data_IF_600651881659
#
_entry.id   IF_600651881659
#
_cell.length_a   1.000
_cell.length_b   1.000
_cell.length_c   1.000
_cell.angle_alpha   90.00
_cell.angle_beta   90.00
_cell.angle_gamma   90.00
#
_symmetry.space_group_name_H-M   'P 1'
#
loop_
_entity.id
_entity.type
_entity.pdbx_description
1 polymer ?
#
# COMPACT_ATOMS: atom_id res chain seq x y z
N UNK A 1 11.19 23.15 76.49
CA UNK A 1 9.42 22.14 76.75
C UNK A 1 8.81 22.93 75.57
N UNK A 2 8.46 22.55 74.73
CA UNK A 2 7.77 20.90 74.27
C UNK A 2 6.53 20.72 75.18
N UNK A 3 5.78 20.86 73.63
CA UNK A 3 4.65 19.52 73.60
C UNK A 3 3.65 19.75 72.89
N UNK A 4 2.91 20.46 71.66
CA UNK A 4 1.94 19.33 70.83
C UNK A 4 0.81 19.06 71.87
N UNK A 5 -0.44 18.96 70.77
CA UNK A 5 -1.97 18.27 70.67
C UNK A 5 -2.94 18.43 71.54
N UNK A 6 -3.85 18.63 71.11
CA UNK A 6 -5.48 17.72 70.86
C UNK A 6 -6.11 18.50 70.10
N UNK A 7 -6.97 18.54 69.22
CA UNK A 7 -7.98 18.05 68.54
C UNK A 7 -9.33 18.13 69.40
N UNK A 8 -10.13 18.88 68.82
CA UNK A 8 -11.80 18.53 69.13
C UNK A 8 -12.83 17.98 67.78
N UNK A 9 -13.03 17.58 67.49
CA UNK A 9 -14.04 16.30 66.11
C UNK A 9 -15.50 17.28 66.78
N UNK A 10 -15.92 17.81 65.68
CA UNK A 10 -17.10 18.08 65.20
C UNK A 10 -18.57 17.09 64.38
N UNK A 11 -18.62 16.21 64.65
CA UNK A 11 -19.44 14.98 63.90
C UNK A 11 -20.75 15.68 63.68
N UNK A 12 -21.31 16.40 62.97
CA UNK A 12 -22.95 16.54 62.50
C UNK A 12 -23.44 15.53 60.76
N UNK A 13 -24.16 14.85 61.24
CA UNK A 13 -24.27 13.69 59.95
C UNK A 13 -26.08 14.88 59.62
N UNK A 14 -26.24 14.70 58.19
CA UNK A 14 -27.66 14.56 57.90
C UNK A 14 -27.42 14.54 56.30
N UNK A 15 -28.78 13.41 56.54
CA UNK A 15 -29.11 12.90 55.19
C UNK A 15 -29.72 13.21 54.64
N UNK A 16 -29.93 12.45 52.92
CA UNK A 16 -30.79 12.10 52.07
C UNK A 16 -31.14 13.83 50.69
N UNK A 17 -30.44 13.11 49.26
CA UNK A 17 -31.20 12.95 48.45
C UNK A 17 -31.30 14.02 47.34
N UNK A 18 -30.93 13.54 46.22
CA UNK A 18 -30.94 14.06 44.80
C UNK A 18 -31.48 15.76 44.02
N UNK A 19 -30.20 15.90 43.59
CA UNK A 19 -30.20 17.07 42.44
C UNK A 19 -29.55 16.79 41.45
N UNK A 20 -30.83 16.84 40.43
CA UNK A 20 -30.37 16.54 38.65
C UNK A 20 -29.07 17.15 38.00
N UNK A 21 -29.08 16.67 36.96
CA UNK A 21 -28.21 17.52 36.32
C UNK A 21 -28.43 18.43 35.06
N UNK A 22 -27.89 19.82 35.49
CA UNK A 22 -27.76 20.44 34.33
C UNK A 22 -26.59 21.61 33.79
N UNK A 23 -26.46 21.56 33.01
CA UNK A 23 -25.02 22.03 31.93
C UNK A 23 -24.80 23.33 32.57
N UNK A 24 -23.17 24.02 32.61
CA UNK A 24 -22.84 24.77 31.93
C UNK A 24 -21.11 24.64 31.55
N UNK A 25 -21.17 25.34 30.33
CA UNK A 25 -20.24 24.88 29.38
C UNK A 25 -19.18 26.13 29.70
N UNK A 26 -17.88 25.21 29.49
CA UNK A 26 -16.82 26.36 29.71
C UNK A 26 -16.04 26.46 29.11
N UNK A 27 -16.39 27.11 27.42
CA UNK A 27 -15.70 27.14 25.94
C UNK A 27 -14.39 27.94 26.37
N UNK A 28 -13.18 26.97 26.19
CA UNK A 28 -11.97 27.99 26.10
C UNK A 28 -11.16 27.89 24.50
N UNK A 29 -11.23 28.95 23.62
CA UNK A 29 -10.76 28.80 22.62
C UNK A 29 -9.51 28.86 21.90
N UNK A 30 -9.10 28.00 21.77
CA UNK A 30 -7.09 27.31 21.26
C UNK A 30 -7.53 27.91 19.87
N UNK A 31 -7.09 28.89 19.86
CA UNK A 31 -6.59 29.67 18.62
C UNK A 31 -5.41 28.41 17.83
N UNK A 32 -5.76 28.38 16.82
CA UNK A 32 -4.65 28.30 15.21
C UNK A 32 -3.42 28.26 15.99
N UNK A 33 -2.92 26.81 16.11
CA UNK A 33 -1.70 25.77 15.85
C UNK A 33 -1.29 25.38 14.57
N UNK A 34 -1.53 26.03 13.14
CA UNK A 34 -1.03 25.41 11.78
C UNK A 34 0.30 24.73 12.04
N UNK A 35 -0.45 23.50 12.15
CA UNK A 35 0.28 21.70 11.90
C UNK A 35 0.71 22.26 10.37
N UNK A 36 2.08 22.59 10.51
CA UNK A 36 3.34 22.10 9.42
C UNK A 36 3.29 20.81 9.67
N UNK A 37 2.98 19.98 8.99
CA UNK A 37 3.29 18.39 8.92
C UNK A 37 4.28 17.83 7.90
N UNK A 38 5.66 17.84 8.55
CA UNK A 38 6.41 17.08 7.84
C UNK A 38 6.50 15.37 8.55
N UNK A 39 5.74 15.23 7.23
CA UNK A 39 6.01 13.24 7.88
C UNK A 39 4.86 12.55 7.73
N UNK A 40 3.71 12.62 6.37
CA UNK A 40 3.23 11.33 5.84
C UNK A 40 3.68 10.13 5.73
N UNK A 41 4.59 9.57 6.79
CA UNK A 41 5.02 8.32 6.58
C UNK A 41 4.65 7.33 7.70
N UNK A 42 4.18 8.04 8.48
CA UNK A 42 3.42 7.09 10.04
C UNK A 42 2.53 6.01 9.69
N UNK A 43 1.86 6.36 8.79
CA UNK A 43 1.08 4.50 8.28
C UNK A 43 1.38 3.99 7.04
N UNK A 44 2.85 3.76 6.65
CA UNK A 44 3.44 3.40 5.69
C UNK A 44 4.49 1.81 6.29
N UNK A 45 3.85 0.80 5.81
CA UNK A 45 4.30 -0.28 5.98
C UNK A 45 5.73 -0.37 5.59
N UNK A 46 6.63 -0.70 6.40
CA UNK A 46 8.10 -0.63 6.47
C UNK A 46 8.42 -2.12 6.72
N UNK A 47 9.63 -2.53 5.55
CA UNK A 47 10.81 -3.49 6.15
C UNK A 47 11.54 -3.33 6.82
N UNK A 48 11.61 -4.19 7.97
CA UNK A 48 12.45 -4.12 8.53
C UNK A 48 13.55 -5.30 9.18
N UNK A 49 14.65 -4.97 9.96
CA UNK A 49 15.62 -6.28 10.23
C UNK A 49 15.91 -6.01 11.41
N UNK A 50 16.16 -7.27 12.30
CA UNK A 50 16.07 -6.84 14.02
C UNK A 50 17.89 -6.19 13.79
N UNK A 51 18.23 -5.31 15.01
CA UNK A 51 19.77 -4.97 15.13
C UNK A 51 19.70 -5.47 16.84
N UNK A 52 19.89 -6.61 16.81
CA UNK A 52 20.12 -6.72 18.82
C UNK A 52 21.48 -7.94 18.35
N UNK A 53 22.35 -7.15 19.23
CA UNK A 53 23.37 -8.54 19.37
C UNK A 53 23.29 -9.69 19.67
N UNK A 54 22.00 -10.29 20.64
CA UNK A 54 21.23 -11.45 20.99
C UNK A 54 21.53 -12.06 19.88
N UNK A 55 21.15 -11.65 18.67
CA UNK A 55 20.65 -12.49 17.58
C UNK A 55 19.28 -12.83 17.03
N UNK A 56 19.03 -12.22 18.10
CA UNK A 56 17.16 -12.15 18.41
C UNK A 56 16.49 -11.20 19.19
N UNK A 57 15.38 -10.77 18.89
CA UNK A 57 14.18 -9.73 19.51
C UNK A 57 13.05 -10.45 20.16
N UNK A 58 12.36 -9.89 20.98
CA UNK A 58 10.63 -10.21 21.53
C UNK A 58 10.35 -9.40 21.25
N UNK A 59 9.38 -10.38 21.20
CA UNK A 59 8.18 -9.31 20.70
C UNK A 59 6.91 -9.60 21.33
N UNK A 60 5.91 -8.56 21.55
CA UNK A 60 5.53 -8.38 23.08
C UNK A 60 3.72 -8.18 22.25
N UNK A 61 3.27 -8.78 23.39
CA UNK A 61 1.95 -8.64 22.92
C UNK A 61 1.28 -6.45 22.99
N UNK A 62 1.75 -6.05 24.27
CA UNK A 62 1.51 -4.97 24.19
C UNK A 62 3.06 -3.34 24.29
N UNK A 63 2.90 -2.57 23.51
CA UNK A 63 4.40 -1.91 23.45
C UNK A 63 4.89 -0.89 25.00
N UNK A 64 5.42 -2.26 25.46
CA UNK A 64 5.57 -2.47 27.06
C UNK A 64 6.48 -3.23 27.26
N UNK A 65 7.89 -2.97 28.14
CA UNK A 65 8.87 -3.94 28.13
C UNK A 65 8.44 -5.03 29.43
N UNK A 66 7.65 -4.49 29.55
CA UNK A 66 6.84 -5.34 31.18
C UNK A 66 6.03 -6.46 30.53
N UNK A 67 5.44 -6.46 29.19
CA UNK A 67 5.00 -6.71 28.31
C UNK A 67 5.04 -8.13 28.24
N UNK A 68 4.00 -9.36 28.23
CA UNK A 68 3.94 -10.54 27.52
C UNK A 68 5.05 -10.89 25.68
N UNK A 69 5.62 -11.73 26.39
CA UNK A 69 6.57 -11.90 25.03
C UNK A 69 5.90 -13.01 24.77
N UNK A 70 5.21 -12.59 22.94
CA UNK A 70 4.41 -13.98 22.41
C UNK A 70 5.31 -14.50 21.19
N UNK A 71 6.40 -14.02 20.97
CA UNK A 71 7.42 -14.78 20.42
C UNK A 71 8.71 -13.85 19.60
N UNK A 72 9.67 -14.50 18.69
CA UNK A 72 10.80 -13.37 18.68
C UNK A 72 11.10 -13.58 17.35
N UNK A 73 11.52 -12.71 17.09
CA UNK A 73 12.19 -12.57 15.34
C UNK A 73 14.04 -12.73 15.28
N UNK A 74 14.50 -13.48 14.61
CA UNK A 74 15.52 -13.96 14.23
C UNK A 74 16.47 -12.51 14.11
N UNK A 75 17.58 -12.65 14.13
CA UNK A 75 18.86 -12.23 13.13
C UNK A 75 18.62 -12.70 11.20
N UNK A 76 18.71 -10.99 10.74
CA UNK A 76 18.70 -12.16 9.38
C UNK A 76 17.17 -12.22 8.59
N UNK A 77 15.56 -12.26 9.41
CA UNK A 77 14.47 -12.66 9.38
C UNK A 77 14.46 -11.11 9.14
N UNK A 78 14.04 -11.25 7.85
CA UNK A 78 12.67 -9.80 7.50
C UNK A 78 11.43 -9.58 8.36
N UNK A 79 10.58 -8.45 8.12
CA UNK A 79 9.58 -8.50 9.12
C UNK A 79 9.28 -6.51 8.52
N UNK A 80 7.59 -7.18 8.47
CA UNK A 80 6.46 -5.84 8.54
C UNK A 80 6.69 -4.77 9.50
N UNK A 81 6.83 -3.35 10.06
CA UNK A 81 6.59 -2.39 10.66
C UNK A 81 6.04 -1.39 10.30
N UNK A 82 5.01 -0.63 11.40
CA UNK A 82 4.41 0.62 11.03
C UNK A 82 5.28 1.30 12.03
N UNK A 83 5.96 2.71 11.69
CA UNK A 83 5.99 3.48 13.04
C UNK A 83 5.36 4.04 13.77
N UNK A 84 4.82 4.30 15.10
CA UNK A 84 3.93 5.17 15.22
C UNK A 84 5.32 6.10 16.48
N UNK A 85 4.07 7.64 16.95
CA UNK A 85 4.60 8.81 18.00
C UNK A 85 5.36 7.66 19.45
N UNK A 86 5.26 6.39 19.18
CA UNK A 86 5.85 5.89 20.69
C UNK A 86 7.28 4.93 20.44
N UNK A 87 7.83 4.66 21.06
CA UNK A 87 9.03 4.00 20.77
C UNK A 87 9.15 2.75 20.48
N UNK A 88 7.45 2.21 20.76
CA UNK A 88 6.99 1.30 20.27
C UNK A 88 6.64 0.89 18.66
N UNK A 89 6.86 0.09 18.00
CA UNK A 89 6.62 -0.32 16.63
C UNK A 89 5.76 -1.37 16.68
N UNK A 90 4.51 -1.63 16.15
CA UNK A 90 3.49 -2.66 15.36
C UNK A 90 4.38 -3.53 14.90
N UNK A 91 4.91 -4.91 14.63
CA UNK A 91 5.36 -5.47 13.84
C UNK A 91 4.61 -6.85 13.61
N UNK A 92 4.37 -6.87 12.15
CA UNK A 92 3.93 -8.81 11.51
C UNK A 92 5.62 -9.13 10.95
N UNK A 93 5.59 -10.51 11.31
CA UNK A 93 6.80 -11.63 10.46
C UNK A 93 5.84 -12.25 9.31
N UNK A 94 6.92 -12.68 8.39
CA UNK A 94 6.00 -13.33 7.01
C UNK A 94 5.54 -14.64 7.72
N UNK A 95 5.57 -14.95 8.77
CA UNK A 95 4.83 -16.19 9.28
C UNK A 95 3.58 -15.70 9.77
N UNK A 96 3.54 -14.58 10.22
CA UNK A 96 1.95 -14.15 11.11
C UNK A 96 2.32 -13.97 11.91
N UNK A 97 3.20 -13.73 12.95
CA UNK A 97 3.25 -13.48 13.89
C UNK A 97 3.28 -11.77 14.50
N UNK A 98 2.17 -11.25 15.26
CA UNK A 98 1.80 -9.66 15.16
C UNK A 98 2.61 -9.81 16.80
N UNK A 99 2.75 -8.05 16.90
CA UNK A 99 3.09 -7.71 18.59
C UNK A 99 3.92 -6.31 18.56
N UNK A 100 4.87 -6.14 19.00
CA UNK A 100 5.56 -4.68 19.35
C UNK A 100 6.80 -5.17 19.15
N UNK A 101 7.68 -4.33 18.80
CA UNK A 101 9.20 -4.08 19.19
C UNK A 101 9.56 -3.18 18.79
N UNK A 102 10.79 -2.54 20.13
CA UNK A 102 11.02 -1.24 20.51
C UNK A 102 11.87 -0.92 19.56
N UNK A 103 11.73 0.38 19.13
CA UNK A 103 12.45 0.54 17.33
C UNK A 103 13.73 1.10 18.03
N UNK A 104 14.42 1.01 18.57
CA UNK A 104 16.19 0.78 19.28
C UNK A 104 16.60 -0.76 18.12
N UNK A 105 15.52 -2.08 18.72
CA UNK A 105 15.77 -3.21 17.92
C UNK A 105 15.81 -3.27 16.53
N UNK A 106 15.45 -2.65 15.75
CA UNK A 106 14.78 -2.55 14.27
C UNK A 106 15.46 -1.25 13.62
N UNK A 107 16.23 -2.34 12.40
CA UNK A 107 16.55 -1.44 11.43
C UNK A 107 15.96 -1.70 10.08
N UNK A 108 15.95 -0.07 9.50
CA UNK A 108 15.17 0.50 8.65
C UNK A 108 15.78 -0.48 7.18
N UNK A 109 14.84 -1.85 6.80
CA UNK A 109 15.95 -2.48 5.60
C UNK A 109 14.69 -2.36 3.96
N UNK A 110 13.87 -0.81 4.35
CA UNK A 110 13.03 -0.74 3.36
C UNK A 110 14.38 -0.05 1.89
N UNK A 111 13.63 -0.44 0.66
CA UNK A 111 14.73 -0.33 -0.71
C UNK A 111 13.44 -0.06 -1.45
N UNK A 112 13.93 0.66 -2.43
CA UNK A 112 13.18 1.08 -3.70
C UNK A 112 12.55 -0.35 -4.94
N UNK A 113 13.76 -1.14 -4.81
CA UNK A 113 13.16 -2.28 -5.31
C UNK A 113 12.33 -3.75 -5.02
N UNK A 114 12.28 -3.49 -3.61
CA UNK A 114 11.31 -4.17 -2.91
C UNK A 114 9.66 -3.50 -2.55
N UNK A 115 8.98 -5.10 -2.45
CA UNK A 115 7.39 -4.51 -2.61
C UNK A 115 7.12 -5.41 -1.25
N UNK A 116 6.16 -5.28 -0.32
CA UNK A 116 5.23 -5.72 0.60
C UNK A 116 3.80 -6.20 -0.26
N UNK A 117 3.96 -7.40 -0.39
CA UNK A 117 2.63 -8.19 -1.07
C UNK A 117 1.91 -8.52 -0.52
N UNK A 118 0.76 -9.14 -0.55
CA UNK A 118 0.02 -10.69 -0.44
C UNK A 118 -0.06 -11.30 -1.80
N UNK A 119 -0.06 -12.82 -1.17
CA UNK A 119 0.53 -13.52 -3.13
C UNK A 119 -0.69 -14.57 -2.90
N UNK A 120 -0.60 -15.26 -4.11
CA UNK A 120 -1.41 -16.49 -4.16
C UNK A 120 -0.01 -17.48 -4.97
N UNK A 121 -0.46 -18.97 -4.45
CA UNK A 121 0.57 -19.98 -4.97
C UNK A 121 0.15 -20.03 -6.24
N UNK A 122 0.44 -19.89 -7.97
CA UNK A 122 0.10 -20.41 -8.84
C UNK A 122 -0.25 -22.00 -8.87
N UNK A 123 0.58 -22.89 -8.46
CA UNK A 123 0.16 -24.16 -7.90
C UNK A 123 -1.29 -24.39 -7.20
N UNK A 124 -2.08 -24.90 -8.05
CA UNK A 124 -3.73 -25.33 -7.22
C UNK A 124 -3.53 -26.03 -6.05
N UNK A 125 -2.35 -27.36 -5.88
CA UNK A 125 -2.52 -28.17 -4.79
C UNK A 125 -1.48 -27.13 -3.44
N UNK A 126 -1.40 -26.27 -3.58
CA UNK A 126 -0.55 -25.21 -2.57
C UNK A 126 -1.96 -24.78 -1.77
N UNK A 127 -2.83 -25.19 -1.07
CA UNK A 127 -3.59 -24.42 -0.40
C UNK A 127 -2.99 -23.71 0.61
N UNK A 128 -1.83 -22.79 0.55
CA UNK A 128 -1.72 -21.46 1.27
C UNK A 128 -1.82 -20.70 0.34
N UNK A 129 -3.11 -20.16 1.02
CA UNK A 129 -3.60 -18.62 -0.03
C UNK A 129 -2.96 -17.58 0.94
N UNK A 130 -3.15 -16.58 -0.27
CA UNK A 130 -2.70 -14.90 0.82
C UNK A 130 -1.66 -15.00 1.67
N UNK A 131 -0.75 -15.12 1.44
CA UNK A 131 0.96 -15.31 2.06
C UNK A 131 1.28 -13.80 1.76
N UNK A 132 1.62 -13.38 2.50
CA UNK A 132 2.42 -11.77 2.82
C UNK A 132 3.88 -12.08 2.85
N UNK A 133 4.56 -11.48 1.43
CA UNK A 133 6.08 -11.48 1.54
C UNK A 133 6.37 -10.32 0.65
N UNK A 134 8.03 -9.98 0.88
CA UNK A 134 8.48 -9.26 0.36
C UNK A 134 9.30 -9.42 -1.00
N UNK A 135 8.91 -8.76 -2.03
CA UNK A 135 9.05 -9.19 -4.00
C UNK A 135 10.13 -8.51 -3.59
N UNK A 136 11.63 -8.92 -4.53
CA UNK A 136 11.95 -8.03 -5.32
C UNK A 136 11.42 -7.82 -6.95
N UNK A 137 11.03 -6.49 -6.93
CA UNK A 137 10.79 -6.27 -8.42
C UNK A 137 11.64 -6.38 -9.60
N UNK A 138 12.62 -6.45 -9.32
CA UNK A 138 13.94 -6.81 -10.35
C UNK A 138 13.42 -8.39 -11.04
N UNK A 139 13.20 -9.39 -9.62
CA UNK A 139 12.92 -11.10 -10.16
C UNK A 139 12.10 -10.87 -10.65
N UNK A 140 10.70 -9.91 -10.91
CA UNK A 140 9.72 -10.26 -11.41
C UNK A 140 9.46 -10.38 -12.89
N UNK A 141 8.60 -11.58 -13.27
CA UNK A 141 8.77 -12.01 -14.95
C UNK A 141 7.77 -12.95 -15.13
N UNK A 142 8.10 -13.46 -16.56
CA UNK A 142 7.07 -14.67 -17.01
C UNK A 142 6.81 -15.63 -15.96
N UNK A 143 8.18 -16.18 -15.89
CA UNK A 143 8.05 -17.43 -14.62
C UNK A 143 7.78 -17.17 -13.13
N UNK A 144 7.42 -15.56 -12.75
CA UNK A 144 7.44 -15.50 -11.24
C UNK A 144 6.08 -16.82 -11.02
N UNK A 145 6.84 -18.05 -9.65
CA UNK A 145 6.14 -18.83 -10.01
C UNK A 145 5.20 -18.31 -8.51
N UNK A 146 4.46 -17.39 -8.71
CA UNK A 146 3.04 -16.65 -7.70
C UNK A 146 2.45 -15.41 -8.26
N UNK A 147 1.21 -16.02 -7.67
CA UNK A 147 0.78 -14.17 -8.37
C UNK A 147 0.17 -13.05 -7.02
N UNK A 148 0.80 -11.86 -7.83
CA UNK A 148 0.63 -10.55 -6.72
C UNK A 148 -1.17 -10.61 -6.59
N UNK A 149 -1.51 -10.91 -5.51
CA UNK A 149 -3.27 -10.55 -5.10
C UNK A 149 -2.95 -8.90 -4.86
N UNK A 150 -2.39 -8.58 -3.86
CA UNK A 150 -2.49 -7.22 -3.21
C UNK A 150 -1.11 -6.76 -2.95
N UNK A 151 -0.85 -5.48 -2.84
CA UNK A 151 0.00 -4.38 -2.24
C UNK A 151 0.27 -4.22 -1.03
N UNK A 152 0.83 -4.32 0.27
CA UNK A 152 0.92 -3.72 1.63
C UNK A 152 1.01 -2.56 1.87
N UNK A 153 0.36 -1.82 1.13
CA UNK A 153 0.23 -0.01 1.06
C UNK A 153 -0.61 0.43 1.38
N UNK A 154 -0.68 1.53 2.12
CA UNK A 154 -2.02 2.78 2.27
C UNK A 154 -2.39 2.98 0.45
N UNK A 155 -3.56 2.86 -0.19
CA UNK A 155 -3.82 3.15 -1.49
C UNK A 155 -4.71 4.78 -1.40
N UNK A 156 -4.39 5.25 -2.09
CA UNK A 156 -4.52 6.70 -3.25
C UNK A 156 -5.96 6.45 -2.88
N UNK A 157 -6.83 7.65 -2.57
CA UNK A 157 -8.14 8.12 -2.70
C UNK A 157 -8.36 8.57 -4.56
N UNK A 158 -9.45 8.14 -4.90
CA UNK A 158 -9.77 8.28 -6.26
C UNK A 158 -10.97 8.90 -6.00
N UNK A 159 -10.35 10.16 -6.91
CA UNK A 159 -11.28 11.71 -6.84
C UNK A 159 -12.43 11.89 -8.02
N UNK A 160 -11.98 11.39 -9.23
CA UNK A 160 -13.10 11.94 -10.44
C UNK A 160 -12.62 10.36 -11.39
N UNK A 161 -13.69 9.94 -12.29
CA UNK A 161 -14.13 8.87 -13.20
C UNK A 161 -14.68 9.17 -13.72
N UNK A 162 -14.41 9.35 -15.25
CA UNK A 162 -15.34 9.69 -16.67
C UNK A 162 -14.72 8.40 -17.01
N UNK A 163 -15.79 7.95 -18.27
CA UNK A 163 -15.85 6.91 -19.02
C UNK A 163 -14.11 6.79 -19.99
N UNK A 164 -13.07 7.90 -19.44
CA UNK A 164 -11.74 8.17 -20.42
C UNK A 164 -10.65 8.55 -19.74
N UNK A 165 -11.19 8.92 -18.36
CA UNK A 165 -10.40 9.49 -17.08
C UNK A 165 -10.50 9.50 -16.10
N UNK A 166 -9.57 8.07 -15.46
CA UNK A 166 -9.60 8.64 -13.57
C UNK A 166 -8.33 8.90 -13.23
N UNK A 167 -8.54 9.60 -11.86
CA UNK A 167 -7.72 10.39 -11.57
C UNK A 167 -8.00 10.26 -9.69
N UNK A 168 -6.27 10.24 -9.17
CA UNK A 168 -6.08 10.07 -8.07
C UNK A 168 -5.29 11.19 -7.06
N UNK A 169 -5.49 11.60 -5.94
CA UNK A 169 -5.00 12.38 -5.66
C UNK A 169 -5.13 12.44 -3.86
N UNK A 170 -4.03 12.76 -3.27
CA UNK A 170 -3.63 13.41 -2.10
C UNK A 170 -2.69 14.05 -1.48
N UNK A 171 -2.79 15.45 -1.09
CA UNK A 171 -1.67 16.44 -0.92
C UNK A 171 -1.27 16.62 -2.29
N UNK A 172 0.20 16.60 -1.90
CA UNK A 172 1.11 17.16 -3.29
C UNK A 172 1.13 15.85 -4.33
N UNK A 173 0.53 14.65 -4.43
CA UNK A 173 0.80 13.56 -5.02
C UNK A 173 -0.85 13.67 -6.13
N UNK A 174 -0.38 13.41 -7.71
CA UNK A 174 -1.89 13.18 -7.88
C UNK A 174 -1.36 12.55 -9.16
N UNK A 175 -2.24 11.51 -9.83
CA UNK A 175 -2.49 10.27 -10.78
C UNK A 175 -3.76 10.41 -11.78
N UNK A 176 -3.52 11.01 -13.04
CA UNK A 176 -4.13 10.60 -13.66
C UNK A 176 -4.36 9.93 -14.86
N UNK A 177 -5.07 9.03 -15.35
CA UNK A 177 -4.69 8.09 -16.19
C UNK A 177 -5.78 8.37 -17.25
N UNK A 178 -5.61 8.24 -18.55
CA UNK A 178 -6.46 8.49 -19.85
C UNK A 178 -6.34 7.51 -20.85
N UNK A 179 -7.42 7.20 -21.18
CA UNK A 179 -7.58 6.44 -22.28
C UNK A 179 -8.50 6.57 -23.42
N UNK A 180 -7.95 5.94 -24.74
CA UNK A 180 -8.83 6.43 -25.66
C UNK A 180 -9.25 5.30 -26.86
N UNK A 181 -10.15 5.36 -27.56
CA UNK A 181 -10.54 4.18 -28.45
C UNK A 181 -9.35 3.87 -28.46
N UNK A 182 -9.72 2.61 -29.14
CA UNK A 182 -8.46 1.69 -29.83
C UNK A 182 -8.96 1.94 -31.47
N UNK A 183 -7.76 1.75 -32.39
CA UNK A 183 -7.69 2.14 -33.42
C UNK A 183 -6.48 1.09 -34.01
N UNK A 184 -7.53 0.37 -34.84
CA UNK A 184 -6.84 -1.00 -35.48
C UNK A 184 -5.82 -0.82 -36.66
N UNK A 185 -5.76 0.27 -36.94
CA UNK A 185 -5.16 0.68 -37.92
C UNK A 185 -3.77 1.10 -37.81
N UNK A 186 -3.56 1.26 -36.21
CA UNK A 186 -1.99 1.33 -35.61
C UNK A 186 -1.45 0.74 -35.49
N UNK A 187 -1.89 -1.06 -35.83
CA UNK A 187 -1.68 -2.27 -35.76
C UNK A 187 -1.36 -2.84 -36.58
N UNK A 188 -0.94 -4.49 -35.96
CA UNK A 188 -1.12 -5.82 -36.73
C UNK A 188 -2.16 -6.48 -36.58
N UNK A 189 -3.07 -7.04 -37.75
CA UNK A 189 -4.10 -8.17 -37.75
C UNK A 189 -3.65 -9.36 -37.99
N UNK A 190 -3.61 -10.37 -37.60
CA UNK A 190 -3.27 -12.01 -37.64
C UNK A 190 -4.18 -12.81 -37.30
N UNK A 191 -4.42 -13.89 -38.08
CA UNK A 191 -5.33 -15.17 -38.30
C UNK A 191 -4.57 -15.70 -37.38
N UNK A 192 -4.83 -16.58 -35.96
CA UNK A 192 -4.38 -17.16 -35.23
C UNK A 192 -5.28 -18.22 -34.63
N UNK A 193 -5.24 -19.69 -35.33
CA UNK A 193 -6.51 -20.43 -34.69
C UNK A 193 -7.50 -20.53 -35.32
N UNK A 194 -7.91 -19.37 -36.31
CA UNK A 194 -9.38 -18.93 -36.43
C UNK A 194 -9.70 -17.57 -35.61
N UNK A 195 -8.66 -17.33 -34.50
CA UNK A 195 -9.05 -16.14 -34.37
C UNK A 195 -8.56 -14.80 -34.40
N UNK A 196 -8.88 -13.82 -34.96
CA UNK A 196 -8.61 -12.24 -34.55
C UNK A 196 -7.34 -12.07 -33.38
N UNK A 197 -6.63 -11.96 -33.85
CA UNK A 197 -5.56 -11.41 -32.56
C UNK A 197 -4.55 -9.96 -33.52
N UNK A 198 -4.37 -9.07 -32.34
CA UNK A 198 -3.79 -8.11 -32.74
C UNK A 198 -2.45 -7.94 -32.33
N UNK A 199 -1.48 -7.78 -32.58
CA UNK A 199 -0.02 -7.30 -32.85
C UNK A 199 0.17 -5.81 -32.77
N UNK A 200 1.65 -5.84 -32.32
CA UNK A 200 2.60 -4.33 -32.44
C UNK A 200 2.85 -4.47 -33.60
N UNK A 201 2.45 -2.98 -34.36
CA UNK A 201 3.48 -3.05 -35.60
C UNK A 201 4.92 -3.64 -36.12
N UNK A 202 5.61 -4.01 -35.16
CA UNK A 202 6.72 -4.39 -35.17
C UNK A 202 6.77 -6.09 -34.99
N UNK A 203 5.52 -6.49 -34.97
CA UNK A 203 4.92 -8.17 -34.67
C UNK A 203 5.19 -8.49 -33.31
N UNK A 204 5.21 -8.08 -32.13
CA UNK A 204 5.02 -8.29 -31.00
C UNK A 204 3.62 -8.20 -30.56
N UNK A 205 3.63 -9.50 -29.07
CA UNK A 205 2.41 -9.48 -28.84
C UNK A 205 1.66 -8.82 -27.88
N UNK A 206 0.96 -8.18 -28.16
CA UNK A 206 -0.40 -7.47 -27.27
C UNK A 206 -0.55 -8.29 -25.72
N UNK A 207 -1.49 -7.83 -25.07
CA UNK A 207 -2.30 -7.90 -23.46
C UNK A 207 -3.55 -7.84 -24.47
N UNK A 208 -5.09 -8.41 -24.21
CA UNK A 208 -6.29 -8.25 -24.46
C UNK A 208 -6.46 -7.95 -26.12
N UNK A 209 -5.90 -8.94 -26.68
CA UNK A 209 -5.79 -8.71 -28.44
C UNK A 209 -6.40 -10.00 -28.90
N UNK A 210 -7.06 -10.49 -28.75
CA UNK A 210 -8.29 -11.48 -29.05
C UNK A 210 -9.77 -11.19 -28.96
N UNK A 211 -9.86 -10.16 -28.01
CA UNK A 211 -11.37 -10.00 -27.93
C UNK A 211 -11.68 -8.64 -28.21
N UNK A 212 -11.49 -8.42 -29.57
CA UNK A 212 -11.31 -7.18 -30.51
C UNK A 212 -12.09 -5.61 -29.19
N UNK A 213 -10.10 -5.36 -29.40
CA UNK A 213 -10.23 -4.33 -28.05
C UNK A 213 -10.51 -3.01 -28.17
N UNK A 214 -11.41 -2.55 -27.97
CA UNK A 214 -12.22 -1.40 -27.75
C UNK A 214 -11.04 0.21 -27.41
N UNK A 215 -10.48 0.07 -26.48
CA UNK A 215 -9.82 0.95 -26.05
C UNK A 215 -8.05 1.05 -25.46
N UNK A 216 -7.25 1.78 -25.35
CA UNK A 216 -5.88 1.84 -25.33
C UNK A 216 -5.55 2.83 -23.98
N UNK A 217 -4.74 2.85 -23.37
CA UNK A 217 -4.42 3.87 -22.65
C UNK A 217 -3.53 5.06 -23.37
N UNK A 218 -4.12 5.83 -23.13
CA UNK A 218 -3.74 7.47 -23.95
C UNK A 218 -2.52 8.23 -23.22
N UNK A 219 -2.96 7.99 -21.90
CA UNK A 219 -1.98 8.60 -21.15
C UNK A 219 -1.72 8.45 -19.63
N UNK A 220 -0.70 8.29 -18.79
CA UNK A 220 -0.38 8.07 -17.18
C UNK A 220 0.55 9.35 -16.98
N UNK A 221 0.15 9.89 -15.90
CA UNK A 221 0.22 11.48 -15.99
C UNK A 221 0.70 11.42 -14.28
N UNK A 222 1.56 11.64 -13.60
CA UNK A 222 2.14 11.77 -12.45
C UNK A 222 2.56 13.14 -12.22
N UNK A 223 2.14 13.64 -10.97
CA UNK A 223 2.29 14.99 -10.15
C UNK A 223 3.25 14.79 -8.66
N UNK A 224 4.03 14.63 -8.47
CA UNK A 224 4.82 14.89 -7.61
C UNK A 224 5.24 16.37 -6.95
N UNK A 225 5.08 16.49 -5.71
CA UNK A 225 5.18 18.30 -5.26
C UNK A 225 5.50 19.27 -6.15
N UNK A 226 4.27 19.62 -7.32
CA UNK A 226 4.64 20.22 -8.51
C UNK A 226 4.75 19.60 -9.54
N UNK A 227 5.65 19.13 -9.76
CA UNK A 227 6.49 18.23 -10.56
C UNK A 227 6.11 17.18 -11.47
N UNK A 228 5.49 17.58 -12.77
CA UNK A 228 5.09 16.63 -14.04
C UNK A 228 5.66 15.43 -14.07
N UNK A 229 5.33 14.44 -14.16
CA UNK A 229 6.01 13.25 -14.65
C UNK A 229 5.24 12.52 -16.05
N UNK A 230 6.05 11.77 -16.84
CA UNK A 230 4.71 10.77 -17.85
C UNK A 230 5.55 9.39 -18.18
N UNK A 231 4.51 8.89 -17.94
CA UNK A 231 4.99 7.28 -18.39
C UNK A 231 5.38 7.36 -19.91
N UNK A 232 6.15 7.07 -20.70
CA UNK A 232 6.35 7.52 -21.65
C UNK A 232 5.32 5.63 -22.74
N UNK A 233 4.52 5.71 -23.62
CA UNK A 233 3.77 5.57 -24.30
C UNK A 233 4.01 3.91 -24.86
N UNK A 234 5.62 4.13 -25.14
CA UNK A 234 6.12 2.42 -25.67
C UNK A 234 5.89 1.40 -24.32
N UNK A 235 5.61 1.97 -23.19
CA UNK A 235 5.40 1.17 -21.59
C UNK A 235 4.49 0.84 -21.60
N UNK A 236 2.68 1.12 -22.17
CA UNK A 236 1.39 0.64 -22.45
C UNK A 236 0.66 0.50 -23.70
N UNK A 237 1.99 0.99 -24.31
CA UNK A 237 1.11 0.74 -26.07
C UNK A 237 0.61 -0.94 -26.20
N UNK A 238 1.19 -1.73 -25.80
CA UNK A 238 0.90 -3.44 -25.91
C UNK A 238 0.05 -3.69 -25.11
N UNK A 239 -0.79 -2.56 -24.06
CA UNK A 239 -1.36 -3.50 -22.97
C UNK A 239 -3.24 -2.84 -23.74
N UNK A 240 -4.23 -3.54 -23.99
CA UNK A 240 -5.19 -3.12 -24.28
C UNK A 240 -6.14 -3.20 -23.68
N UNK A 241 -7.34 -2.72 -23.65
CA UNK A 241 -8.77 -2.59 -23.04
C UNK A 241 -8.72 -2.08 -21.23
N UNK A 242 -7.74 -1.09 -21.12
CA UNK A 242 -7.36 -0.48 -20.01
C UNK A 242 -9.06 -0.83 -19.06
N UNK A 243 -9.10 -1.58 -17.79
CA UNK A 243 -9.61 -1.09 -16.74
C UNK A 243 -10.22 -0.57 -15.74
N UNK A 244 -10.81 0.99 -16.11
CA UNK A 244 -10.82 1.88 -14.81
C UNK A 244 -11.34 1.35 -13.85
N UNK A 245 -12.47 0.59 -13.64
CA UNK A 245 -12.85 -0.18 -12.26
C UNK A 245 -12.23 -1.04 -11.43
N UNK A 246 -10.87 -1.54 -11.77
CA UNK A 246 -9.59 -2.36 -11.47
C UNK A 246 -8.52 -1.45 -11.24
N UNK A 247 -8.20 -0.29 -11.62
CA UNK A 247 -7.55 0.97 -11.37
C UNK A 247 -7.03 0.80 -9.49
N UNK A 248 -5.77 0.69 -8.81
CA UNK A 248 -5.77 1.03 -7.40
C UNK A 248 -3.99 2.15 -7.49
N UNK A 249 -4.13 2.83 -7.12
CA UNK A 249 -2.68 3.57 -7.00
C UNK A 249 -2.47 3.01 -5.44
N UNK A 250 -1.02 2.76 -5.26
CA UNK A 250 -0.64 2.53 -3.67
C UNK A 250 0.33 3.55 -3.66
N UNK A 251 0.30 4.39 -2.26
CA UNK A 251 1.46 5.39 -1.37
C UNK A 251 1.91 4.55 -0.84
N UNK A 252 3.67 3.87 -1.53
CA UNK A 252 4.45 3.06 -0.28
C UNK A 252 5.43 4.30 0.14
N UNK A 253 5.54 5.66 -0.39
CA UNK A 253 6.15 6.52 0.32
C UNK A 253 5.78 7.53 -0.56
N UNK A 254 5.91 8.73 0.02
CA UNK A 254 6.25 10.23 -0.39
C UNK A 254 6.79 10.46 -2.02
N UNK A 255 7.51 9.45 -2.11
CA UNK A 255 8.99 9.18 -3.61
C UNK A 255 8.20 8.14 -4.21
N UNK A 256 7.34 7.08 -3.67
CA UNK A 256 7.14 5.65 -4.70
C UNK A 256 6.02 5.22 -4.66
N UNK A 257 5.24 5.84 -5.71
CA UNK A 257 4.09 5.16 -5.74
C UNK A 257 4.01 3.93 -7.14
N UNK A 258 2.99 3.24 -6.42
CA UNK A 258 2.73 2.06 -7.33
C UNK A 258 0.74 1.80 -8.02
N UNK A 259 1.45 1.97 -9.52
CA UNK A 259 0.03 1.74 -10.11
C UNK A 259 -0.11 0.28 -10.53
N UNK A 260 -1.63 -0.18 -9.51
CA UNK A 260 -1.81 -1.64 -9.87
C UNK A 260 -3.09 -1.37 -10.84
N UNK A 261 -3.09 -1.81 -11.88
CA UNK A 261 -4.72 -2.19 -13.31
C UNK A 261 -4.51 -2.96 -13.62
N UNK A 262 -6.07 -3.41 -13.97
CA UNK A 262 -6.27 -4.63 -14.64
C UNK A 262 -6.60 -4.50 -16.27
N UNK A 263 -6.34 -5.18 -17.04
CA UNK A 263 -7.57 -5.17 -18.62
C UNK A 263 -7.31 -6.43 -19.18
N UNK A 264 -8.58 -6.42 -20.19
CA UNK A 264 -9.40 -7.39 -21.06
C UNK A 264 -10.21 -8.17 -19.95
N UNK A 265 -10.97 -7.36 -19.26
CA UNK A 265 -11.79 -8.07 -18.11
C UNK A 265 -12.95 -8.72 -18.77
N UNK A 266 -13.60 -8.23 -19.98
CA UNK A 266 -14.66 -9.45 -20.52
C UNK A 266 -14.12 -10.43 -21.37
N UNK A 267 -12.95 -10.37 -21.29
CA UNK A 267 -12.20 -11.85 -21.56
C UNK A 267 -11.26 -12.70 -20.61
N UNK A 268 -11.75 -13.75 -19.75
CA UNK A 268 -11.15 -14.23 -19.28
C UNK A 268 -9.85 -14.97 -19.52
N UNK A 269 -10.08 -15.57 -20.34
CA UNK A 269 -8.05 -16.07 -21.37
C UNK A 269 -7.13 -14.89 -21.43
N UNK A 270 -7.78 -13.54 -21.39
CA UNK A 270 -6.60 -12.84 -21.48
C UNK A 270 -6.75 -11.29 -20.63
N UNK A 271 -7.06 -12.07 -19.62
CA UNK A 271 -7.24 -10.58 -18.42
C UNK A 271 -5.33 -10.82 -18.01
N UNK A 272 -5.30 -9.33 -18.11
CA UNK A 272 -3.97 -8.98 -17.29
C UNK A 272 -4.10 -8.40 -16.11
N UNK A 273 -3.14 -8.48 -15.29
CA UNK A 273 -3.03 -7.03 -14.27
C UNK A 273 -1.51 -6.57 -14.65
N UNK A 274 -1.11 -5.30 -14.50
CA UNK A 274 0.28 -4.96 -14.47
C UNK A 274 0.24 -4.17 -13.12
N UNK A 275 1.72 -3.65 -12.81
CA UNK A 275 2.21 -3.00 -12.07
C UNK A 275 3.54 -1.64 -12.06
N UNK A 276 2.80 -0.60 -12.36
CA UNK A 276 3.88 0.45 -12.44
C UNK A 276 4.57 1.02 -11.21
N UNK A 277 5.90 0.34 -11.23
CA UNK A 277 6.64 1.01 -9.54
C UNK A 277 7.37 2.19 -10.36
N UNK A 278 6.90 3.07 -9.63
CA UNK A 278 7.32 4.74 -10.01
C UNK A 278 8.13 4.80 -8.61
N UNK A 279 9.45 5.58 -8.84
CA UNK A 279 10.02 6.17 -7.79
C UNK A 279 10.75 7.53 -8.40
N UNK A 280 9.79 8.65 -7.45
CA UNK A 280 10.88 10.16 -7.66
C UNK A 280 9.67 10.41 -9.20
N UNK A 281 8.72 9.89 -9.57
CA UNK A 281 7.99 10.03 -10.81
C UNK A 281 8.49 9.21 -11.96
N UNK A 282 9.69 8.73 -12.06
CA UNK A 282 10.05 7.75 -12.94
C UNK A 282 9.82 6.68 -12.72
N UNK A 283 9.79 5.61 -14.07
CA UNK A 283 8.89 4.67 -13.84
C UNK A 283 10.72 3.17 -13.52
N UNK A 284 10.39 2.59 -12.51
CA UNK A 284 11.47 1.97 -12.28
C UNK A 284 11.50 0.77 -12.47
N UNK A 285 9.62 -0.23 -12.67
CA UNK A 285 9.28 -1.36 -13.25
C UNK A 285 8.33 -1.45 -13.83
N UNK A 286 7.80 -2.07 -14.80
CA UNK A 286 6.92 -2.41 -15.13
C UNK A 286 6.33 -3.85 -14.96
N UNK A 287 5.47 -4.42 -14.47
CA UNK A 287 5.56 -5.63 -14.70
C UNK A 287 4.17 -6.34 -14.74
N UNK A 288 3.85 -7.20 -15.89
CA UNK A 288 2.46 -7.71 -16.78
C UNK A 288 2.52 -9.32 -16.20
N UNK A 289 1.26 -9.67 -15.55
CA UNK A 289 1.73 -10.85 -15.57
C UNK A 289 -0.70 -11.48 -16.08
N UNK A 290 -0.27 -12.75 -16.28
CA UNK A 290 -1.97 -13.30 -16.27
C UNK A 290 -2.88 -12.87 -15.56
N UNK A 291 -4.10 -12.58 -15.22
CA UNK A 291 -5.14 -12.73 -14.26
C UNK A 291 -5.85 -14.28 -14.33
N UNK A 292 -6.32 -15.07 -13.13
CA UNK A 292 -6.88 -16.21 -13.27
C UNK A 292 -8.22 -15.81 -13.11
#
# INVERSE_FOLDING_TARGET
MTRMVFIYIFLAFFSCKDKEVSKVNNVVHVEDTKYYSPNNEEYTTKIGLINDPDGYTNVRLKPDSESLVVGTISKNEYFFYTISNSNWYSVKTLKGLKGYVHKSRINNANNNKQICATINSIDPSDSSYDKDTIVNINSLNKKTPFLIKELIYPRLNQQEKSDNTILFSEEDIKIEISKNEFNLDDYNVVNDGGNLSVKTKEGDGVYGGYANPKYIIQSIVITLYKEVFNISSKEFYNLLDPSFEKVIVYKKSNKQIIISMTGADNNASENYNVLFVLDKGELLKKYVYLGF
#
